data_IF_822088231303
#
_entry.id   IF_822088231303
#
_cell.length_a   1.000
_cell.length_b   1.000
_cell.length_c   1.000
_cell.angle_alpha   90.00
_cell.angle_beta   90.00
_cell.angle_gamma   90.00
#
_symmetry.space_group_name_H-M   'P 1'
#
loop_
_entity.id
_entity.type
_entity.pdbx_description
1 polymer ?
#
# COMPACT_ATOMS: atom_id res chain seq x y z
N UNK A 1 -33.81 -13.19 37.28
CA UNK A 1 -33.19 -12.02 37.81
C UNK A 1 -31.61 -11.92 36.72
N UNK A 2 -32.15 -11.30 35.92
CA UNK A 2 -30.83 -11.22 35.07
C UNK A 2 -30.04 -10.16 35.24
N UNK A 3 -28.43 -10.44 35.40
CA UNK A 3 -27.35 -9.72 35.40
C UNK A 3 -27.21 -8.46 34.00
N UNK A 4 -27.28 -7.43 33.88
CA UNK A 4 -26.76 -7.12 32.03
C UNK A 4 -25.47 -7.45 32.23
N UNK A 5 -24.86 -7.42 30.84
CA UNK A 5 -23.94 -7.41 30.07
C UNK A 5 -22.80 -6.00 30.18
N UNK A 6 -21.85 -5.67 31.10
CA UNK A 6 -21.27 -4.58 30.61
C UNK A 6 -20.38 -4.94 29.23
N UNK A 7 -20.51 -3.59 28.29
CA UNK A 7 -19.64 -3.71 26.79
C UNK A 7 -18.30 -2.52 27.64
N UNK A 8 -17.09 -3.18 26.93
CA UNK A 8 -15.78 -2.22 26.97
C UNK A 8 -14.91 -2.19 28.06
N UNK A 9 -14.19 -3.06 27.82
CA UNK A 9 -12.41 -2.85 27.72
C UNK A 9 -11.85 -3.69 26.53
N UNK A 10 -11.07 -3.19 26.11
CA UNK A 10 -10.04 -3.16 24.34
C UNK A 10 -9.10 -4.77 24.92
N UNK A 11 -8.73 -5.36 24.26
CA UNK A 11 -8.15 -6.77 23.84
C UNK A 11 -7.13 -7.00 24.70
N UNK A 12 -6.82 -8.13 25.06
CA UNK A 12 -5.38 -8.80 25.48
C UNK A 12 -5.92 -10.53 24.96
N UNK A 13 -5.52 -10.91 23.88
CA UNK A 13 -5.16 -12.21 23.57
C UNK A 13 -3.93 -11.99 21.91
N UNK A 14 -2.68 -11.33 22.49
CA UNK A 14 -1.77 -11.92 21.31
C UNK A 14 -0.65 -12.60 22.64
N UNK A 15 -0.55 -13.82 22.30
CA UNK A 15 0.40 -14.44 23.53
C UNK A 15 1.98 -13.90 23.17
N UNK A 16 2.27 -12.57 23.92
CA UNK A 16 3.52 -11.97 24.17
C UNK A 16 4.63 -12.92 24.60
N UNK A 17 5.51 -13.14 24.17
CA UNK A 17 7.11 -13.55 24.80
C UNK A 17 7.76 -12.54 25.13
N UNK A 18 8.63 -12.67 26.03
CA UNK A 18 8.78 -11.40 27.15
C UNK A 18 9.91 -10.43 26.27
N UNK A 19 10.82 -10.80 25.27
CA UNK A 19 11.36 -9.82 24.69
C UNK A 19 11.42 -9.23 23.34
N UNK A 20 10.45 -9.23 22.65
CA UNK A 20 9.54 -8.26 21.86
C UNK A 20 8.64 -8.22 22.11
N UNK A 21 8.00 -6.52 22.02
CA UNK A 21 6.75 -5.69 22.19
C UNK A 21 6.75 -5.87 20.45
N UNK A 22 4.95 -5.10 20.76
CA UNK A 22 3.56 -5.68 19.78
C UNK A 22 4.67 -4.88 18.45
N UNK A 23 5.41 -5.88 17.22
CA UNK A 23 5.22 -5.79 16.31
C UNK A 23 4.46 -5.49 15.51
N UNK A 24 4.01 -4.18 15.12
CA UNK A 24 3.09 -3.67 14.01
C UNK A 24 3.42 -4.28 12.75
N UNK A 25 2.23 -5.13 12.06
CA UNK A 25 2.09 -6.15 11.14
C UNK A 25 3.37 -5.09 10.11
N UNK A 26 4.28 -5.76 9.75
CA UNK A 26 5.65 -5.07 8.94
C UNK A 26 4.94 -5.94 7.50
N UNK A 27 4.04 -6.04 6.73
CA UNK A 27 4.00 -6.13 5.15
C UNK A 27 4.86 -5.48 4.11
N UNK A 28 5.96 -4.23 5.13
CA UNK A 28 6.33 -3.75 4.12
C UNK A 28 8.26 -4.38 4.58
N UNK A 29 8.70 -4.37 3.42
CA UNK A 29 10.11 -5.17 3.26
C UNK A 29 11.60 -4.48 4.50
N UNK A 30 10.83 -3.27 5.20
CA UNK A 30 12.07 -2.71 6.31
C UNK A 30 13.01 -3.64 6.64
N UNK A 31 14.60 -3.63 6.40
CA UNK A 31 15.16 -4.57 7.20
C UNK A 31 15.93 -5.78 6.35
N UNK A 32 14.93 -5.59 5.46
CA UNK A 32 15.22 -7.28 4.30
C UNK A 32 16.26 -7.28 3.47
N UNK A 33 17.66 -7.69 3.37
CA UNK A 33 18.55 -7.57 2.58
C UNK A 33 18.12 -8.47 0.83
N UNK A 34 16.94 -8.99 0.96
CA UNK A 34 16.41 -9.48 -0.27
C UNK A 34 16.39 -8.60 -1.67
N UNK A 35 16.79 -9.60 -2.77
CA UNK A 35 17.01 -8.81 -3.94
C UNK A 35 15.81 -7.91 -4.52
N UNK A 36 15.18 -8.63 -4.18
CA UNK A 36 13.54 -7.41 -4.73
C UNK A 36 12.99 -6.43 -3.83
N UNK A 37 13.58 -6.36 -2.36
CA UNK A 37 13.49 -5.28 -1.51
C UNK A 37 14.19 -4.00 -2.91
N UNK A 38 13.27 -2.76 -2.85
CA UNK A 38 13.92 -1.34 -2.98
C UNK A 38 13.79 -0.74 -1.96
N UNK A 39 13.96 -0.80 -0.42
CA UNK A 39 14.48 -0.43 0.31
C UNK A 39 15.87 -1.14 0.99
N UNK A 40 16.17 -1.70 0.60
CA UNK A 40 17.54 -2.35 0.71
C UNK A 40 18.45 -1.62 0.79
N UNK A 41 19.51 -1.73 1.13
CA UNK A 41 20.93 -0.71 1.58
C UNK A 41 21.73 -1.47 0.36
N UNK A 42 21.71 -0.43 -0.30
CA UNK A 42 22.65 -0.64 -1.77
C UNK A 42 24.10 -0.64 -1.53
N UNK A 43 25.01 -1.88 -1.46
CA UNK A 43 26.24 -1.25 -1.40
C UNK A 43 27.40 -1.45 -2.56
N UNK A 44 27.51 0.01 -3.03
CA UNK A 44 28.36 0.65 -3.56
C UNK A 44 29.29 0.05 -4.69
N UNK A 45 30.15 -1.03 -3.93
CA UNK A 45 31.07 -1.77 -4.10
C UNK A 45 30.18 -3.09 -5.28
N UNK A 46 29.10 -3.28 -4.44
CA UNK A 46 28.39 -4.55 -5.01
C UNK A 46 27.38 -4.35 -6.40
N UNK A 47 28.50 -3.93 -7.90
CA UNK A 47 27.63 -4.17 -9.04
C UNK A 47 26.71 -5.38 -9.31
N UNK A 48 26.63 -6.49 -8.81
CA UNK A 48 26.08 -7.77 -9.10
C UNK A 48 24.32 -7.10 -8.54
N UNK A 49 24.25 -6.39 -7.56
CA UNK A 49 22.90 -6.61 -6.94
C UNK A 49 22.01 -5.09 -8.24
N UNK A 50 20.40 -6.03 -8.60
CA UNK A 50 19.67 -5.13 -8.98
C UNK A 50 19.11 -3.42 -8.50
N UNK A 51 19.49 -2.50 -9.18
CA UNK A 51 19.25 -1.30 -8.78
C UNK A 51 17.61 -0.85 -8.12
N UNK A 52 17.56 -0.21 -7.34
CA UNK A 52 16.11 0.58 -7.08
C UNK A 52 15.05 0.57 -8.48
N UNK A 53 15.74 0.91 -9.24
CA UNK A 53 14.66 1.28 -10.28
C UNK A 53 14.55 -0.34 -11.26
N UNK A 54 15.54 -0.82 -11.00
CA UNK A 54 15.47 -2.48 -11.88
C UNK A 54 14.57 -3.30 -11.16
N UNK A 55 14.44 -2.81 -9.68
CA UNK A 55 13.77 -3.55 -8.53
C UNK A 55 12.00 -3.55 -8.79
N UNK A 56 12.06 -2.20 -8.61
CA UNK A 56 10.36 -1.30 -8.76
C UNK A 56 9.95 -2.07 -10.40
N UNK A 57 10.67 -1.79 -11.52
CA UNK A 57 10.28 -2.64 -13.07
C UNK A 57 9.95 -3.69 -12.81
N UNK A 58 10.84 -4.41 -12.16
CA UNK A 58 10.49 -6.08 -11.72
C UNK A 58 9.18 -6.28 -11.52
N UNK A 59 9.30 -5.45 -10.05
CA UNK A 59 8.51 -5.74 -9.74
C UNK A 59 6.23 -5.41 -10.44
N UNK A 60 6.76 -4.71 -11.10
CA UNK A 60 5.76 -3.81 -12.18
C UNK A 60 5.50 -4.81 -13.30
N UNK A 61 6.19 -5.99 -13.69
CA UNK A 61 5.65 -7.12 -14.54
C UNK A 61 5.18 -8.14 -13.47
N UNK A 62 5.76 -8.35 -12.45
CA UNK A 62 4.66 -9.58 -10.97
C UNK A 62 3.14 -9.08 -10.78
N UNK A 63 3.39 -7.88 -10.22
CA UNK A 63 2.23 -7.91 -9.74
C UNK A 63 0.89 -6.91 -10.19
N UNK A 64 0.43 -6.95 -11.74
CA UNK A 64 -0.78 -6.67 -12.21
C UNK A 64 -1.86 -7.61 -11.38
N UNK A 65 -2.15 -8.70 -10.65
CA UNK A 65 -3.06 -8.92 -10.35
C UNK A 65 -3.75 -8.62 -9.06
N UNK A 66 -4.81 -8.84 -8.96
CA UNK A 66 -5.81 -8.40 -7.68
C UNK A 66 -5.43 -9.24 -6.58
N UNK A 67 -5.54 -8.98 -5.26
CA UNK A 67 -4.96 -9.76 -4.16
C UNK A 67 -6.25 -10.09 -3.69
N UNK A 68 -6.17 -11.42 -3.16
CA UNK A 68 -7.40 -11.83 -3.20
C UNK A 68 -7.75 -12.81 -1.46
N UNK A 69 -8.48 -13.15 -0.85
CA UNK A 69 -8.56 -13.82 -0.25
C UNK A 69 -8.97 -15.37 -0.28
N UNK A 70 -8.53 -16.49 0.86
CA UNK A 70 -8.90 -17.61 0.16
C UNK A 70 -10.34 -17.93 -0.58
N UNK A 71 -11.16 -16.98 0.39
CA UNK A 71 -12.82 -17.26 -0.30
C UNK A 71 -12.97 -16.76 -2.06
N UNK A 72 -11.80 -16.13 -2.44
CA UNK A 72 -11.91 -15.45 -3.43
C UNK A 72 -12.33 -13.83 -3.59
N UNK A 73 -12.43 -13.29 -2.61
CA UNK A 73 -12.76 -12.25 -2.40
C UNK A 73 -12.02 -11.28 -2.82
N UNK A 74 -11.93 -10.24 -3.55
CA UNK A 74 -10.99 -8.84 -3.96
C UNK A 74 -10.70 -8.45 -2.40
N UNK A 75 -9.56 -8.42 -1.66
CA UNK A 75 -8.47 -7.65 -0.86
C UNK A 75 -8.35 -6.26 -1.25
N UNK A 76 -7.47 -6.55 -2.51
CA UNK A 76 -7.08 -4.64 -3.02
C UNK A 76 -6.64 -5.66 -4.35
N UNK A 77 -7.61 -4.10 -5.21
CA UNK A 77 -7.35 -4.48 -6.60
C UNK A 77 -6.08 -4.27 -7.55
N UNK A 78 -6.37 -4.54 -8.60
CA UNK A 78 -5.01 -4.33 -9.25
C UNK A 78 -4.66 -3.16 -9.37
N UNK A 79 -3.25 -2.72 -9.70
CA UNK A 79 -3.12 -1.21 -10.03
C UNK A 79 -3.76 -1.07 -11.40
N UNK A 80 -4.31 0.58 -11.38
CA UNK A 80 -4.95 0.96 -12.21
C UNK A 80 -6.47 0.76 -12.73
N UNK A 81 -6.83 -0.74 -11.77
CA UNK A 81 -8.54 -0.95 -11.79
C UNK A 81 -9.61 -1.15 -10.26
N UNK A 82 -8.55 0.47 -9.79
CA UNK A 82 -9.64 0.21 -8.88
C UNK A 82 -10.69 1.19 -8.76
N UNK A 83 -11.75 1.05 -8.45
CA UNK A 83 -13.10 1.81 -8.54
C UNK A 83 -13.36 2.61 -8.33
N UNK A 84 -13.78 3.71 -8.53
CA UNK A 84 -14.51 5.33 -7.35
C UNK A 84 -16.02 4.38 -6.85
N UNK A 85 -15.94 5.29 -5.34
CA UNK A 85 -17.24 5.13 -4.63
C UNK A 85 -18.46 5.78 -6.06
N UNK A 86 -19.51 5.04 -5.91
CA UNK A 86 -21.04 5.35 -6.57
C UNK A 86 -21.18 7.08 -5.99
N UNK A 87 -21.10 7.96 -6.85
CA UNK A 87 -21.39 9.25 -6.81
C UNK A 87 -20.29 9.99 -6.76
N UNK A 88 -18.95 9.50 -7.12
CA UNK A 88 -18.11 10.67 -7.14
C UNK A 88 -17.85 11.24 -8.39
N UNK A 89 -18.20 12.43 -8.53
CA UNK A 89 -18.19 13.02 -9.91
C UNK A 89 -16.91 13.75 -10.13
N UNK A 90 -16.57 14.06 -11.07
CA UNK A 90 -15.92 15.22 -11.49
C UNK A 90 -16.03 16.24 -12.09
N UNK A 91 -15.57 17.54 -11.10
CA UNK A 91 -15.95 18.86 -11.95
C UNK A 91 -14.88 19.22 -12.24
N UNK A 92 -14.72 20.70 -12.98
CA UNK A 92 -14.30 21.75 -13.17
C UNK A 92 -14.38 22.71 -12.54
N UNK A 93 -13.40 23.89 -12.06
CA UNK A 93 -13.69 24.96 -11.33
C UNK A 93 -13.75 25.51 -12.45
N UNK A 94 -14.85 26.75 -11.98
CA UNK A 94 -15.16 27.87 -13.43
C UNK A 94 -14.02 28.94 -12.50
N UNK A 95 -12.91 29.48 -14.48
CA UNK A 95 -11.92 29.88 -14.16
C UNK A 95 -11.41 30.67 -15.47
N UNK A 96 -11.65 32.19 -15.08
CA UNK A 96 -11.10 32.70 -16.27
C UNK A 96 -9.96 33.04 -17.02
N UNK A 97 -9.09 32.38 -16.94
CA UNK A 97 -8.16 31.46 -17.16
C UNK A 97 -8.20 30.47 -18.50
N UNK A 98 -9.68 30.21 -18.34
CA UNK A 98 -9.92 29.05 -19.24
C UNK A 98 -10.21 29.62 -21.01
N UNK A 99 -10.42 31.30 -20.65
CA UNK A 99 -11.02 31.96 -22.01
C UNK A 99 -9.94 32.84 -22.26
N UNK A 100 -8.47 32.87 -21.77
CA UNK A 100 -7.25 33.55 -22.52
C UNK A 100 -6.72 33.56 -23.26
N UNK A 101 -6.23 33.58 -24.31
CA UNK A 101 -5.62 33.41 -25.45
C UNK A 101 -4.36 32.16 -24.49
N UNK A 102 -3.81 31.13 -24.44
CA UNK A 102 -2.37 30.45 -23.97
C UNK A 102 -1.78 30.91 -24.68
N UNK A 103 -1.61 31.25 -25.77
CA UNK A 103 0.17 31.27 -27.18
C UNK A 103 -0.59 32.39 -27.76
N UNK A 104 0.47 33.47 -27.66
CA UNK A 104 0.65 34.34 -28.95
C UNK A 104 1.75 34.53 -29.91
N UNK A 105 1.67 34.81 -31.06
CA UNK A 105 2.78 34.88 -31.80
C UNK A 105 3.42 36.32 -32.24
#
# INVERSE_FOLDING_TARGET
MVKARKEGKVSKKLKQKPDYGPVKNRHTFRGSNHSMNPDRKADASDKSQRSKATINRLRMYKSFKPIRDSKGKILKAAPFQDTLSSGTQARIEPNRKWFGNTRII
#
